data_IF_883843208712
#
_entry.id   IF_883843208712
#
_cell.length_a   1.000
_cell.length_b   1.000
_cell.length_c   1.000
_cell.angle_alpha   90.00
_cell.angle_beta   90.00
_cell.angle_gamma   90.00
#
_symmetry.space_group_name_H-M   'P 1'
#
loop_
_entity.id
_entity.type
_entity.pdbx_description
1 polymer ?
#
# COMPACT_ATOMS: atom_id res chain seq x y z
N UNK A 1 -6.68 2.89 -11.98
CA UNK A 1 -6.53 1.92 -12.56
C UNK A 1 -5.31 1.38 -12.80
N UNK A 2 -4.39 1.21 -11.59
CA UNK A 2 -3.36 0.17 -11.69
C UNK A 2 -2.08 1.34 -12.33
N UNK A 3 -1.42 0.59 -13.36
CA UNK A 3 -0.31 1.52 -14.68
C UNK A 3 -1.22 1.66 -15.76
N UNK A 4 -2.91 2.00 -16.10
CA UNK A 4 -3.49 1.94 -16.87
C UNK A 4 -3.13 1.52 -18.15
N UNK A 5 -2.38 -0.02 -17.77
CA UNK A 5 -2.12 -0.73 -19.21
C UNK A 5 -2.77 -2.10 -18.33
N UNK A 6 -3.69 -2.36 -19.23
CA UNK A 6 -4.49 -3.75 -19.92
C UNK A 6 -3.68 -4.55 -20.75
N UNK A 7 -3.28 -6.39 -19.94
CA UNK A 7 -2.41 -6.80 -21.23
C UNK A 7 -3.30 -7.31 -22.36
N UNK A 8 -2.67 -7.37 -23.06
CA UNK A 8 -3.58 -7.81 -24.70
C UNK A 8 -4.13 -9.25 -24.66
N UNK A 9 -3.03 -9.75 -23.92
CA UNK A 9 -3.50 -11.75 -23.83
C UNK A 9 -4.24 -11.99 -22.62
N UNK A 10 -4.46 -11.06 -21.57
CA UNK A 10 -4.93 -11.69 -20.32
C UNK A 10 -6.09 -10.97 -19.83
N UNK A 11 -6.24 -9.39 -20.74
CA UNK A 11 -6.92 -8.80 -20.25
C UNK A 11 -7.05 -8.18 -18.93
N UNK A 12 -5.80 -8.93 -17.89
CA UNK A 12 -6.07 -8.21 -16.45
C UNK A 12 -5.23 -6.89 -16.54
N UNK A 13 -5.58 -5.97 -15.80
CA UNK A 13 -4.30 -4.52 -15.29
C UNK A 13 -3.38 -4.63 -14.97
N UNK A 14 -2.34 -3.85 -15.50
CA UNK A 14 -0.85 -4.37 -14.15
C UNK A 14 -1.46 -3.12 -12.83
N UNK A 15 -0.44 -3.83 -11.88
CA UNK A 15 -0.16 -2.58 -11.34
C UNK A 15 0.51 -1.87 -11.39
N UNK A 16 0.91 -0.45 -10.62
CA UNK A 16 1.96 0.47 -10.79
C UNK A 16 2.50 0.68 -9.27
N UNK A 17 2.48 -0.29 -8.45
CA UNK A 17 3.10 -0.58 -7.00
C UNK A 17 4.57 -0.41 -6.68
N UNK A 18 5.21 -0.37 -8.30
CA UNK A 18 6.42 0.58 -8.14
C UNK A 18 6.60 2.13 -7.29
N UNK A 19 5.73 2.43 -7.50
CA UNK A 19 5.36 4.38 -7.23
C UNK A 19 5.69 4.04 -5.43
N UNK A 20 5.50 2.98 -4.63
CA UNK A 20 5.27 2.84 -3.39
C UNK A 20 6.83 2.93 -2.74
N UNK A 21 7.92 1.84 -3.86
CA UNK A 21 8.96 2.29 -3.79
C UNK A 21 9.60 3.99 -3.36
N UNK A 22 11.46 4.29 -2.34
CA UNK A 22 11.32 5.51 -2.46
C UNK A 22 12.23 5.40 -3.57
N UNK A 23 12.18 6.81 -3.99
CA UNK A 23 13.27 7.22 -5.09
C UNK A 23 14.51 7.99 -4.51
N UNK A 24 15.32 7.96 -4.74
CA UNK A 24 16.11 9.33 -3.70
C UNK A 24 16.22 10.61 -3.95
N UNK A 25 16.19 11.12 -3.33
CA UNK A 25 15.80 13.05 -3.67
C UNK A 25 13.99 13.60 -4.17
N UNK A 26 13.62 12.62 -4.37
CA UNK A 26 12.15 12.60 -5.35
C UNK A 26 10.37 12.28 -4.06
N UNK A 27 9.58 12.49 -3.65
CA UNK A 27 8.76 12.19 -3.03
C UNK A 27 7.83 11.55 -4.14
N UNK A 28 7.44 10.36 -3.13
CA UNK A 28 6.48 9.17 -3.93
C UNK A 28 4.87 10.13 -4.59
N UNK A 29 4.61 9.23 -5.16
CA UNK A 29 2.54 9.91 -5.56
C UNK A 29 1.87 10.18 -4.70
N UNK A 30 2.08 9.85 -3.50
CA UNK A 30 1.18 10.65 -2.31
C UNK A 30 2.12 11.42 -1.45
N UNK A 31 2.93 11.74 -1.99
CA UNK A 31 3.87 13.09 -1.54
C UNK A 31 4.75 12.47 -0.10
N UNK A 32 5.03 11.22 0.41
CA UNK A 32 5.98 10.97 0.85
C UNK A 32 7.31 10.69 0.80
N UNK A 33 8.11 10.98 1.83
CA UNK A 33 9.69 11.59 1.78
C UNK A 33 9.96 10.66 1.43
N UNK A 34 11.66 10.65 0.88
CA UNK A 34 12.26 9.11 0.41
C UNK A 34 13.37 8.49 1.95
N UNK A 35 12.83 6.90 1.92
CA UNK A 35 13.57 6.57 2.87
C UNK A 35 14.62 5.76 2.20
N UNK A 36 16.22 5.49 2.41
CA UNK A 36 17.23 4.52 2.14
C UNK A 36 16.67 2.88 2.47
N UNK A 37 15.50 2.73 3.44
CA UNK A 37 15.19 1.52 3.86
C UNK A 37 13.88 0.79 2.80
N UNK A 38 13.42 1.92 2.05
CA UNK A 38 12.70 1.51 1.37
C UNK A 38 13.03 1.92 -0.52
N UNK A 39 14.09 1.83 -0.94
CA UNK A 39 15.06 2.06 -1.88
C UNK A 39 14.53 0.63 -2.33
N UNK A 40 14.39 0.93 -3.88
CA UNK A 40 13.97 0.05 -5.13
C UNK A 40 15.39 -1.25 -4.67
N UNK A 41 15.31 -2.73 -4.83
CA UNK A 41 16.11 -3.22 -5.19
C UNK A 41 15.36 -4.62 -5.35
N UNK A 42 16.10 -5.19 -6.59
CA UNK A 42 15.52 -6.42 -7.23
C UNK A 42 15.09 -7.39 -6.14
N UNK A 43 13.62 -7.95 -6.49
CA UNK A 43 13.09 -9.05 -5.63
C UNK A 43 12.81 -8.65 -4.32
N UNK A 44 12.57 -7.27 -3.77
CA UNK A 44 11.89 -6.24 -2.87
C UNK A 44 10.65 -6.01 -3.07
N UNK A 45 10.08 -6.12 -1.63
CA UNK A 45 8.53 -5.46 -1.54
C UNK A 45 8.66 -4.29 -1.38
N UNK A 46 7.85 -3.40 -2.15
CA UNK A 46 7.55 -1.92 -1.41
C UNK A 46 6.83 -1.60 -0.48
N UNK A 47 7.54 -1.24 0.88
CA UNK A 47 6.72 -0.82 1.74
C UNK A 47 5.35 -0.29 1.62
N UNK A 48 4.12 -0.56 2.32
CA UNK A 48 2.86 -0.30 2.16
C UNK A 48 2.05 0.15 3.39
N UNK A 49 1.13 1.14 3.43
CA UNK A 49 0.45 1.46 4.61
C UNK A 49 -1.00 0.80 4.71
N UNK A 50 -0.81 -0.59 4.06
CA UNK A 50 -1.96 -1.26 3.49
C UNK A 50 -2.35 -1.93 5.72
N UNK A 51 -3.47 -1.58 6.16
CA UNK A 51 -3.55 -1.92 7.52
C UNK A 51 -4.55 -2.81 7.67
N UNK A 52 -4.82 -4.20 7.21
CA UNK A 52 -6.20 -4.85 7.42
C UNK A 52 -6.33 -5.50 9.21
N UNK A 53 -7.06 -5.15 9.86
CA UNK A 53 -7.11 -5.32 11.01
C UNK A 53 -8.68 -6.20 11.36
N UNK A 54 -8.11 -7.31 12.37
CA UNK A 54 -8.97 -7.84 13.05
C UNK A 54 -8.78 -7.42 14.27
N UNK A 55 -9.70 -7.23 15.01
CA UNK A 55 -10.33 -6.46 16.56
C UNK A 55 -10.59 -8.29 17.12
N UNK A 56 -10.35 -8.76 18.69
CA UNK A 56 -10.91 -9.56 19.29
C UNK A 56 -10.84 -9.44 20.50
N UNK A 57 -12.28 -9.71 21.34
CA UNK A 57 -12.10 -10.08 22.62
C UNK A 57 -12.75 -10.90 23.27
N UNK A 58 -11.82 -11.33 24.00
CA UNK A 58 -11.98 -13.13 24.52
C UNK A 58 -11.78 -13.86 23.95
N UNK A 59 -10.85 -13.78 23.08
CA UNK A 59 -10.83 -14.86 22.12
C UNK A 59 -12.12 -15.17 20.97
N UNK A 60 -12.68 -13.84 21.04
CA UNK A 60 -13.92 -13.88 20.11
C UNK A 60 -14.05 -12.85 18.83
N UNK A 61 -14.16 -12.78 17.55
CA UNK A 61 -13.69 -11.80 16.79
C UNK A 61 -15.04 -10.97 17.18
N UNK A 62 -14.76 -9.44 17.00
CA UNK A 62 -15.61 -8.49 17.74
C UNK A 62 -15.68 -7.40 16.63
N UNK A 63 -14.46 -7.04 15.81
CA UNK A 63 -14.61 -5.91 15.15
C UNK A 63 -13.61 -6.70 13.44
N UNK A 64 -14.27 -6.57 12.19
CA UNK A 64 -12.91 -6.37 10.92
C UNK A 64 -12.99 -5.07 10.48
N UNK A 65 -11.99 -4.60 10.71
CA UNK A 65 -11.68 -3.32 10.14
C UNK A 65 -10.85 -2.92 8.60
N UNK A 66 -10.82 -1.84 7.90
CA UNK A 66 -10.04 -1.65 7.16
C UNK A 66 -10.32 -0.65 6.25
N UNK A 67 -9.08 -0.01 5.32
CA UNK A 67 -9.12 1.53 4.61
C UNK A 67 -8.75 1.30 3.28
N UNK A 68 -8.92 2.06 2.67
CA UNK A 68 -8.36 2.35 1.17
C UNK A 68 -8.02 3.66 1.41
N UNK A 69 -6.94 4.36 0.78
CA UNK A 69 -6.69 6.00 0.76
C UNK A 69 -4.67 6.30 1.04
N UNK A 70 -4.21 4.86 0.36
CA UNK A 70 -2.59 5.11 0.68
C UNK A 70 -2.07 5.65 2.14
N UNK A 71 -1.25 6.68 2.15
CA UNK A 71 -0.76 6.63 2.86
C UNK A 71 -1.92 7.54 4.31
N UNK A 72 -3.17 7.19 3.86
CA UNK A 72 -3.97 7.79 5.15
C UNK A 72 -5.16 6.71 5.59
N UNK A 73 -4.84 4.92 4.83
CA UNK A 73 -5.31 4.25 5.20
C UNK A 73 -4.91 3.87 7.08
N UNK A 74 -3.44 3.43 7.40
CA UNK A 74 -3.52 3.88 8.87
C UNK A 74 -4.18 4.51 9.94
N UNK A 75 -3.97 5.48 9.45
CA UNK A 75 -5.01 6.71 10.46
C UNK A 75 -6.66 6.66 10.42
N UNK A 76 -6.79 6.51 8.85
CA UNK A 76 -8.66 5.70 9.04
C UNK A 76 -8.62 4.69 9.68
N UNK A 77 -7.87 3.47 9.62
CA UNK A 77 -8.23 2.08 10.13
C UNK A 77 -8.18 2.54 11.62
N UNK A 78 -7.65 3.46 11.85
CA UNK A 78 -7.30 3.50 13.55
C UNK A 78 -8.20 4.59 14.28
N UNK A 79 -8.93 5.05 13.68
CA UNK A 79 -10.26 5.87 14.10
C UNK A 79 -11.62 5.39 14.90
N UNK A 80 -11.64 3.29 13.85
CA UNK A 80 -12.62 2.55 14.16
C UNK A 80 -11.89 1.66 15.17
#
# INVERSE_FOLDING_TARGET
FGAKYRSPATGIIYNNQMDDFSTPGQPNGFGVAPSPSNYIRPGKRPMSSISPVIFTKNGTVYLIAGASGGTRITTATALV
#
